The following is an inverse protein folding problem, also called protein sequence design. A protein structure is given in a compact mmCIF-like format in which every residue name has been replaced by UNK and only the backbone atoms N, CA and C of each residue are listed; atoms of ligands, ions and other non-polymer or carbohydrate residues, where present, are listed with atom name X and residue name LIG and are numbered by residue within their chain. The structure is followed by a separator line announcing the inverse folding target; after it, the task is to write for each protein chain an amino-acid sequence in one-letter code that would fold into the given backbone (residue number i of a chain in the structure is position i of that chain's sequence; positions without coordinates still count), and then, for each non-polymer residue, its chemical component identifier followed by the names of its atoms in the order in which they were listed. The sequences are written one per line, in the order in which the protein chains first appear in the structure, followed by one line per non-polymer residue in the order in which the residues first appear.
data_IF_734132560181
#
_entry.id   IF_734132560181
#
_cell.length_a   1.000
_cell.length_b   1.000
_cell.length_c   1.000
_cell.angle_alpha   90.00
_cell.angle_beta   90.00
_cell.angle_gamma   90.00
#
_symmetry.space_group_name_H-M   'P 1'
#
loop_
_entity.id
_entity.type
_entity.pdbx_description
1 polymer ?
#
# COMPACT_ATOMS: atom_id res chain seq x y z
N UNK A 1 -23.89 79.50 33.42
CA UNK A 1 -23.30 77.85 33.95
C UNK A 1 -21.98 78.06 34.40
N UNK A 2 -21.00 78.83 35.32
CA UNK A 2 -20.74 77.27 36.20
C UNK A 2 -19.21 77.09 36.16
N UNK A 3 -18.76 77.43 36.92
CA UNK A 3 -17.38 77.35 37.47
C UNK A 3 -16.13 77.04 36.62
N UNK A 4 -15.06 77.57 37.08
CA UNK A 4 -13.98 77.97 38.22
C UNK A 4 -12.95 76.40 38.35
N UNK A 5 -11.84 76.20 37.65
CA UNK A 5 -10.58 76.19 38.41
C UNK A 5 -10.38 75.34 39.41
N UNK A 6 -9.19 74.00 39.58
CA UNK A 6 -8.19 73.89 40.12
C UNK A 6 -7.63 72.53 39.93
N UNK A 7 -5.85 72.81 39.74
CA UNK A 7 -4.93 71.29 39.93
C UNK A 7 -5.50 70.66 41.35
N UNK A 8 -4.66 69.88 41.17
CA UNK A 8 -4.64 68.40 42.62
C UNK A 8 -3.64 67.44 41.95
N UNK A 9 -2.48 67.23 42.50
CA UNK A 9 -1.63 66.14 42.45
C UNK A 9 -1.82 65.18 43.02
N UNK A 10 -1.78 63.52 43.06
CA UNK A 10 -1.73 63.13 43.53
C UNK A 10 -0.65 61.66 43.12
N UNK A 11 0.56 61.32 43.52
CA UNK A 11 1.53 60.30 43.29
C UNK A 11 1.17 59.54 44.55
N UNK A 12 0.71 58.81 44.35
CA UNK A 12 0.46 57.01 45.44
C UNK A 12 0.94 55.87 44.33
N UNK A 13 2.13 55.65 45.11
CA UNK A 13 3.37 54.43 44.91
C UNK A 13 2.20 53.38 46.12
N UNK A 14 2.86 52.00 45.37
CA UNK A 14 2.72 50.90 46.34
C UNK A 14 1.12 50.19 46.97
N UNK A 15 1.05 49.10 47.30
CA UNK A 15 2.22 47.93 46.66
C UNK A 15 1.79 46.48 46.21
N UNK A 16 2.70 45.99 45.86
CA UNK A 16 2.65 44.40 45.71
C UNK A 16 1.54 43.32 46.01
N UNK A 17 0.70 43.01 45.52
CA UNK A 17 0.08 41.77 45.66
C UNK A 17 0.70 40.13 45.11
N UNK A 18 1.29 40.28 46.09
CA UNK A 18 2.21 38.63 45.79
C UNK A 18 0.81 37.38 45.85
N UNK A 19 -0.21 37.11 45.26
CA UNK A 19 -0.92 36.29 44.79
C UNK A 19 -2.05 35.68 43.62
N UNK A 20 -0.92 35.23 42.56
CA UNK A 20 -1.53 35.15 41.47
C UNK A 20 -1.08 33.93 40.92
N UNK A 21 -0.93 33.21 41.31
CA UNK A 21 -0.26 31.82 40.88
C UNK A 21 -1.83 31.18 39.92
N UNK A 22 -1.44 31.95 38.49
CA UNK A 22 -2.53 31.34 37.79
C UNK A 22 -2.07 30.15 37.46
N UNK A 23 -2.36 29.16 37.78
CA UNK A 23 -2.11 27.89 37.50
C UNK A 23 -2.26 27.89 35.85
N UNK A 24 -1.84 27.78 34.90
CA UNK A 24 -1.50 27.66 33.76
C UNK A 24 -2.07 26.13 33.61
N UNK A 25 -3.08 26.07 33.21
CA UNK A 25 -3.74 24.36 32.98
C UNK A 25 -3.02 24.38 31.37
N UNK A 26 -1.56 24.26 31.54
CA UNK A 26 -1.17 23.62 30.21
C UNK A 26 -2.05 22.39 29.37
N UNK A 27 -3.02 22.67 28.88
CA UNK A 27 -4.02 21.66 28.04
C UNK A 27 -2.84 21.09 27.03
N UNK A 28 -2.51 19.38 27.51
CA UNK A 28 -1.78 18.85 26.58
C UNK A 28 -2.47 19.01 25.29
N UNK A 29 -1.59 19.09 24.44
CA UNK A 29 -1.94 18.98 22.77
C UNK A 29 -2.02 17.04 22.96
N UNK A 30 -3.72 17.06 22.53
CA UNK A 30 -3.61 15.34 22.64
C UNK A 30 -3.61 15.72 21.07
N UNK A 31 -2.71 14.90 20.74
CA UNK A 31 -2.48 14.63 19.40
C UNK A 31 -3.57 13.52 18.80
N UNK A 32 -4.63 14.11 18.20
CA UNK A 32 -5.64 13.05 17.51
C UNK A 32 -4.89 12.01 17.07
N UNK A 33 -5.31 11.07 17.69
CA UNK A 33 -5.05 9.84 16.97
C UNK A 33 -5.76 9.66 15.87
N UNK A 34 -5.90 9.78 14.57
CA UNK A 34 -6.27 9.96 13.62
C UNK A 34 -7.05 8.22 13.59
N UNK A 35 -8.09 7.72 14.33
CA UNK A 35 -8.59 6.58 13.63
C UNK A 35 -8.62 6.35 12.06
N UNK A 36 -7.69 5.08 11.81
CA UNK A 36 -7.83 4.99 10.44
C UNK A 36 -9.23 4.39 10.22
N UNK A 37 -10.00 5.19 9.45
CA UNK A 37 -11.38 4.60 9.15
C UNK A 37 -11.48 3.85 7.68
N UNK A 38 -12.13 3.05 7.71
CA UNK A 38 -12.11 1.38 7.11
C UNK A 38 -12.91 2.08 5.84
N UNK A 39 -13.44 3.25 5.35
CA UNK A 39 -14.44 4.03 4.69
C UNK A 39 -14.11 4.28 3.71
N UNK A 40 -13.76 3.82 2.05
CA UNK A 40 -13.47 4.61 1.05
C UNK A 40 -13.51 5.98 0.98
N UNK A 41 -12.49 6.51 0.58
CA UNK A 41 -12.35 7.76 -0.24
C UNK A 41 -12.53 8.16 -1.55
N UNK A 42 -12.92 9.32 -2.03
CA UNK A 42 -12.75 9.00 -3.74
C UNK A 42 -11.24 9.17 -3.78
N UNK A 43 -10.60 9.65 -3.35
CA UNK A 43 -9.00 9.76 -3.51
C UNK A 43 -8.55 8.16 -3.68
N UNK A 44 -8.93 7.22 -2.17
CA UNK A 44 -8.64 5.70 -2.30
C UNK A 44 -8.67 5.07 -3.44
N UNK A 45 -10.48 5.20 -3.91
CA UNK A 45 -10.63 4.46 -5.39
C UNK A 45 -9.72 5.11 -6.47
N UNK A 46 -9.85 6.43 -6.87
CA UNK A 46 -8.87 7.13 -8.17
C UNK A 46 -7.38 6.69 -7.80
N UNK A 47 -6.58 6.33 -6.75
CA UNK A 47 -5.29 5.62 -6.34
C UNK A 47 -5.17 4.28 -6.85
N UNK A 48 -6.41 3.38 -6.01
CA UNK A 48 -6.68 2.48 -6.53
C UNK A 48 -6.81 2.03 -8.16
N UNK A 49 -7.53 2.82 -9.00
CA UNK A 49 -7.37 2.50 -10.13
C UNK A 49 -6.36 3.19 -11.11
N UNK A 50 -5.69 4.23 -10.73
CA UNK A 50 -4.34 4.91 -10.98
C UNK A 50 -3.52 3.52 -11.07
N UNK A 51 -3.30 2.72 -9.92
CA UNK A 51 -2.29 1.51 -10.07
C UNK A 51 -2.76 0.79 -10.50
N UNK A 52 -4.28 0.40 -10.58
CA UNK A 52 -4.62 -1.01 -11.79
C UNK A 52 -4.24 -0.73 -13.28
N UNK A 53 -4.20 0.31 -13.66
CA UNK A 53 -4.08 0.85 -14.91
C UNK A 53 -2.55 0.71 -15.12
N UNK A 54 -1.96 1.90 -14.40
CA UNK A 54 -0.29 1.61 -14.48
C UNK A 54 0.19 -0.27 -14.32
N UNK A 55 0.28 -0.64 -13.21
CA UNK A 55 0.39 -2.37 -13.48
C UNK A 55 -0.60 -3.50 -14.29
N UNK A 56 -1.38 -2.80 -15.05
CA UNK A 56 -2.48 -3.56 -15.94
C UNK A 56 -1.29 -3.55 -17.30
N UNK A 57 -1.05 -2.22 -17.87
CA UNK A 57 0.00 -1.84 -18.91
C UNK A 57 1.16 -2.78 -18.76
N UNK A 58 1.70 -3.12 -17.46
CA UNK A 58 3.32 -3.31 -17.62
C UNK A 58 2.40 -4.88 -17.28
N UNK A 59 1.52 -5.92 -16.91
CA UNK A 59 1.13 -6.98 -17.79
C UNK A 59 0.88 -7.07 -18.90
N UNK A 60 0.15 -6.62 -19.60
CA UNK A 60 -0.14 -6.44 -21.33
C UNK A 60 1.30 -6.15 -21.96
N UNK A 61 2.49 -5.28 -21.36
CA UNK A 61 3.73 -5.27 -21.78
C UNK A 61 4.42 -6.78 -21.58
N UNK A 62 4.13 -7.18 -20.43
CA UNK A 62 4.79 -8.47 -20.36
C UNK A 62 4.28 -9.88 -20.76
N UNK A 63 3.07 -9.38 -21.39
CA UNK A 63 2.28 -10.28 -22.21
C UNK A 63 2.79 -10.68 -23.06
N UNK A 64 3.15 -9.30 -23.64
CA UNK A 64 3.65 -8.77 -25.09
C UNK A 64 5.07 -10.00 -25.68
N UNK A 65 5.49 -9.81 -24.72
CA UNK A 65 6.70 -10.69 -24.99
C UNK A 65 6.71 -12.26 -24.18
N UNK A 66 5.53 -12.58 -23.90
CA UNK A 66 5.90 -13.59 -23.27
C UNK A 66 6.26 -14.55 -24.12
N UNK A 67 6.37 -15.03 -25.66
CA UNK A 67 6.65 -15.94 -25.75
C UNK A 67 8.55 -16.21 -25.84
N UNK A 68 9.19 -14.83 -25.57
CA UNK A 68 10.51 -14.69 -25.04
C UNK A 68 10.97 -15.72 -23.56
N UNK A 69 9.82 -15.23 -22.82
CA UNK A 69 9.99 -16.24 -21.50
C UNK A 69 10.25 -17.57 -21.61
N UNK A 70 8.98 -18.00 -22.75
CA UNK A 70 8.75 -19.27 -23.19
C UNK A 70 9.85 -20.16 -23.40
N UNK A 71 10.64 -19.50 -24.50
CA UNK A 71 11.75 -20.09 -25.30
C UNK A 71 12.91 -20.13 -24.15
N UNK A 72 13.21 -18.92 -23.17
CA UNK A 72 14.09 -18.81 -22.33
C UNK A 72 14.10 -20.10 -21.58
N UNK A 73 12.96 -21.10 -21.17
CA UNK A 73 12.52 -21.85 -20.49
C UNK A 73 12.28 -23.31 -21.22
N UNK A 74 12.31 -23.15 -22.52
CA UNK A 74 12.08 -24.53 -23.62
C UNK A 74 13.03 -25.85 -23.04
N UNK A 75 14.03 -25.56 -22.43
CA UNK A 75 14.56 -26.81 -21.74
C UNK A 75 14.14 -27.31 -20.70
N UNK A 76 13.67 -26.12 -19.63
CA UNK A 76 12.64 -27.11 -18.92
C UNK A 76 11.21 -26.05 -18.35
N UNK A 77 10.16 -26.84 -19.15
CA UNK A 77 9.01 -25.11 -19.25
C UNK A 77 8.72 -24.92 -17.48
N UNK A 78 8.69 -26.07 -16.90
CA UNK A 78 8.30 -25.54 -15.64
C UNK A 78 8.63 -24.46 -15.04
N UNK A 79 10.01 -23.47 -15.49
CA UNK A 79 10.71 -22.63 -15.51
C UNK A 79 9.82 -21.41 -15.43
N UNK A 80 9.01 -21.38 -16.40
CA UNK A 80 7.87 -20.27 -16.89
C UNK A 80 7.36 -19.97 -15.73
N UNK A 81 7.24 -20.67 -14.76
CA UNK A 81 6.33 -19.61 -13.55
C UNK A 81 7.14 -18.63 -12.67
N UNK A 82 8.58 -19.01 -12.56
CA UNK A 82 9.29 -18.11 -12.02
C UNK A 82 9.34 -16.63 -12.66
N UNK A 83 8.05 -15.96 -13.55
CA UNK A 83 7.48 -14.85 -14.34
C UNK A 83 6.47 -14.60 -13.38
N UNK A 84 5.74 -15.23 -13.38
CA UNK A 84 4.34 -15.66 -12.55
C UNK A 84 4.19 -14.08 -11.70
N UNK A 85 5.32 -14.40 -10.60
CA UNK A 85 5.36 -12.99 -9.63
C UNK A 85 4.87 -11.63 -10.48
N UNK A 86 5.11 -11.48 -11.60
CA UNK A 86 4.80 -10.04 -12.11
C UNK A 86 3.03 -9.90 -11.98
N UNK A 87 2.47 -10.33 -12.67
CA UNK A 87 1.10 -10.55 -12.78
C UNK A 87 0.08 -10.78 -11.71
N UNK A 88 0.77 -10.78 -10.17
CA UNK A 88 -0.06 -10.45 -9.12
C UNK A 88 0.47 -9.36 -8.03
N UNK A 89 0.95 -8.25 -8.98
CA UNK A 89 1.76 -7.03 -8.12
C UNK A 89 0.98 -5.96 -8.07
N UNK A 90 -0.39 -6.20 -8.47
CA UNK A 90 -1.16 -5.04 -8.62
C UNK A 90 -1.96 -5.13 -6.77
N UNK A 91 -2.32 -6.04 -6.76
CA UNK A 91 -2.85 -6.61 -5.38
C UNK A 91 -2.28 -5.86 -4.20
N UNK A 92 -1.26 -6.67 -4.00
CA UNK A 92 -0.13 -6.34 -3.01
C UNK A 92 0.16 -4.99 -2.79
N UNK A 93 0.63 -4.36 -3.62
CA UNK A 93 0.85 -2.58 -3.99
C UNK A 93 -0.20 -1.62 -3.68
N UNK A 94 -1.59 -2.17 -4.36
CA UNK A 94 -2.85 -1.04 -3.81
C UNK A 94 -2.99 -1.07 -2.40
N UNK A 95 -3.20 -2.74 -2.34
CA UNK A 95 -2.75 -3.57 -0.29
C UNK A 95 -2.19 -1.79 0.57
N UNK A 96 -0.62 -2.47 0.27
CA UNK A 96 -0.20 -1.45 1.26
C UNK A 96 0.24 0.02 1.22
N UNK A 97 -0.19 0.66 -0.06
CA UNK A 97 -0.65 1.96 -0.75
C UNK A 97 -2.08 2.47 -0.10
N UNK A 98 -2.89 1.61 -0.25
CA UNK A 98 -4.68 2.93 0.36
C UNK A 98 -5.15 2.14 1.37
N UNK A 99 -4.81 0.70 1.65
CA UNK A 99 -5.01 0.53 3.21
C UNK A 99 -6.62 0.11 3.31
N UNK A 100 -7.14 -0.11 2.45
CA UNK A 100 -8.58 -0.31 2.63
C UNK A 100 -9.08 -1.75 2.09
N UNK A 101 -10.12 -2.53 2.94
CA UNK A 101 -11.05 -4.03 2.93
C UNK A 101 -10.94 -3.83 1.13
N UNK A 102 -10.85 -4.86 0.85
CA UNK A 102 -11.14 -5.33 -1.08
C UNK A 102 -9.93 -4.18 -1.88
N UNK A 103 -8.93 -3.80 -1.38
CA UNK A 103 -8.20 -2.66 -2.44
C UNK A 103 -7.31 -3.95 -3.03
N UNK A 104 -6.43 -4.72 -2.66
CA UNK A 104 -5.75 -5.59 -3.47
C UNK A 104 -6.80 -6.35 -4.84
N UNK A 105 -8.03 -6.73 -4.07
CA UNK A 105 -9.01 -7.40 -5.28
C UNK A 105 -8.92 -6.34 -6.04
N UNK A 106 -9.99 -5.56 -6.22
CA UNK A 106 -10.26 -4.26 -7.26
C UNK A 106 -8.58 -4.18 -7.97
N UNK A 107 -7.42 -3.21 -7.65
CA UNK A 107 -6.39 -3.78 -8.01
C UNK A 107 -6.32 -4.45 -9.13
N UNK A 108 -6.15 -5.99 -8.40
CA UNK A 108 -5.74 -6.86 -9.23
C UNK A 108 -6.67 -7.04 -10.42
N UNK A 109 -8.08 -7.53 -10.54
CA UNK A 109 -8.87 -7.79 -11.30
C UNK A 109 -9.32 -6.16 -12.39
N UNK A 110 -8.91 -5.19 -11.88
CA UNK A 110 -8.78 -4.13 -12.87
C UNK A 110 -7.93 -4.24 -13.68
N UNK A 111 -6.59 -4.18 -13.23
CA UNK A 111 -5.45 -4.44 -13.89
C UNK A 111 -5.37 -5.62 -15.06
N UNK A 112 -5.67 -6.81 -14.62
CA UNK A 112 -6.13 -7.86 -15.51
C UNK A 112 -7.38 -7.58 -16.96
N UNK A 113 -8.15 -6.79 -16.24
CA UNK A 113 -9.39 -6.22 -17.28
C UNK A 113 -8.70 -5.35 -18.67
N UNK A 114 -7.77 -4.46 -17.64
CA UNK A 114 -6.84 -3.51 -18.87
C UNK A 114 -6.03 -3.95 -19.67
N UNK A 115 -5.13 -5.19 -19.08
CA UNK A 115 -4.58 -6.10 -19.89
C UNK A 115 -5.30 -6.67 -20.83
N UNK A 116 -6.66 -7.18 -20.56
CA UNK A 116 -7.40 -8.16 -21.25
C UNK A 116 -8.07 -7.03 -22.63
N UNK A 117 -8.45 -5.80 -22.17
CA UNK A 117 -8.55 -4.54 -23.30
C UNK A 117 -7.71 -4.00 -24.13
N UNK A 118 -6.66 -4.07 -23.74
CA UNK A 118 -5.16 -3.87 -24.62
C UNK A 118 -5.00 -4.99 -25.71
N UNK A 119 -5.00 -5.77 -25.18
CA UNK A 119 -5.36 -7.59 -26.55
C UNK A 119 -4.26 -8.33 -26.10
N UNK A 120 -4.28 -9.02 -24.87
CA UNK A 120 -3.10 -9.86 -24.32
C UNK A 120 -3.55 -11.53 -25.39
N UNK A 121 -2.41 -12.32 -25.29
CA UNK A 121 -3.06 -13.48 -25.62
C UNK A 121 -3.90 -14.16 -24.50
N UNK A 122 -3.60 -13.68 -23.33
CA UNK A 122 -4.66 -14.62 -22.27
C UNK A 122 -5.84 -13.56 -22.91
N UNK A 123 -6.64 -12.54 -23.33
CA UNK A 123 -8.08 -12.21 -23.54
C UNK A 123 -8.61 -12.23 -22.01
N UNK A 124 -9.95 -12.54 -21.66
CA UNK A 124 -10.89 -12.40 -20.86
C UNK A 124 -10.70 -13.24 -19.50
N UNK A 125 -10.26 -14.47 -19.87
CA UNK A 125 -10.00 -15.12 -18.70
C UNK A 125 -8.90 -14.77 -18.09
N UNK A 126 -7.74 -13.72 -18.28
CA UNK A 126 -6.90 -12.83 -17.58
C UNK A 126 -7.55 -12.23 -15.94
N UNK A 127 -9.16 -11.92 -16.84
CA UNK A 127 -9.78 -11.20 -15.73
C UNK A 127 -9.87 -11.72 -14.52
N UNK A 128 -10.77 -13.05 -14.99
CA UNK A 128 -11.16 -14.10 -13.84
C UNK A 128 -9.66 -14.49 -12.79
N UNK A 129 -8.54 -14.73 -13.22
CA UNK A 129 -7.43 -14.77 -12.45
C UNK A 129 -6.74 -13.87 -12.00
N UNK A 130 -6.90 -12.92 -12.34
CA UNK A 130 -6.60 -11.39 -11.51
C UNK A 130 -7.93 -11.16 -10.28
N UNK A 131 -8.85 -11.79 -10.72
CA UNK A 131 -9.85 -11.72 -9.50
C UNK A 131 -9.63 -12.83 -7.99
N UNK A 132 -9.06 -13.97 -8.73
CA UNK A 132 -8.69 -15.04 -7.96
C UNK A 132 -7.21 -14.41 -7.15
N UNK A 133 -6.63 -14.48 -8.17
CA UNK A 133 -5.12 -13.87 -7.38
C UNK A 133 -5.11 -12.69 -6.23
N UNK A 134 -6.21 -11.47 -6.92
CA UNK A 134 -6.48 -10.66 -5.73
C UNK A 134 -7.23 -11.03 -4.64
N UNK A 135 -8.16 -11.66 -4.45
CA UNK A 135 -8.91 -12.67 -3.38
C UNK A 135 -7.71 -13.34 -2.51
N UNK A 136 -6.39 -13.85 -3.32
CA UNK A 136 -5.37 -14.89 -3.00
C UNK A 136 -4.81 -13.58 -1.64
N UNK A 137 -4.42 -12.56 -2.51
CA UNK A 137 -3.73 -11.07 -1.59
C UNK A 137 -4.35 -10.77 -0.72
N UNK A 138 -5.88 -10.64 -0.72
CA UNK A 138 -6.37 -10.01 0.01
C UNK A 138 -7.00 -10.76 1.20
N UNK A 139 -7.01 -12.10 1.32
CA UNK A 139 -7.44 -12.67 2.67
C UNK A 139 -6.30 -12.82 3.31
N UNK A 140 -5.27 -12.58 3.28
CA UNK A 140 -3.89 -12.00 3.83
C UNK A 140 -4.22 -11.07 4.62
N UNK A 141 -4.36 -9.89 4.25
CA UNK A 141 -4.87 -8.17 4.86
C UNK A 141 -5.83 -8.33 5.95
N UNK A 142 -7.04 -9.51 4.97
CA UNK A 142 -8.27 -9.64 5.78
C UNK A 142 -8.16 -10.33 7.18
N UNK A 143 -7.08 -11.78 7.23
CA UNK A 143 -6.59 -12.54 8.35
C UNK A 143 -5.70 -11.56 9.23
N UNK A 144 -5.11 -10.54 9.51
CA UNK A 144 -4.55 -9.42 9.76
C UNK A 144 -5.47 -8.35 10.26
N UNK A 145 -6.95 -8.18 9.72
CA UNK A 145 -7.84 -7.18 9.97
C UNK A 145 -6.98 -5.91 9.47
N UNK A 146 -6.65 -5.41 8.98
CA UNK A 146 -6.18 -4.52 7.85
C UNK A 146 -5.05 -3.83 8.78
N UNK A 147 -4.77 -4.19 9.92
CA UNK A 147 -4.05 -3.44 11.23
C UNK A 147 -2.16 -3.67 11.11
N UNK A 148 -2.17 -4.92 10.41
CA UNK A 148 -0.38 -4.78 10.28
C UNK A 148 -0.07 -4.82 9.22
N UNK A 149 0.79 -3.57 8.56
CA UNK A 149 1.65 -3.26 6.96
C UNK A 149 2.96 -3.18 7.11
N UNK A 150 3.46 -4.65 7.38
CA UNK A 150 5.16 -4.89 7.55
C UNK A 150 5.09 -5.61 6.71
N UNK A 151 7.01 -5.52 6.34
CA UNK A 151 7.40 -6.26 5.37
C UNK A 151 6.70 -8.13 5.36
N UNK A 152 7.32 -8.87 7.00
CA UNK A 152 6.19 -10.27 6.61
C UNK A 152 4.86 -10.24 6.04
N UNK A 153 3.91 -9.36 6.33
CA UNK A 153 2.49 -9.08 6.01
C UNK A 153 2.62 -9.36 3.73
N UNK A 154 3.77 -8.42 3.64
CA UNK A 154 3.41 -7.87 1.90
C UNK A 154 4.04 -9.69 1.30
N UNK A 155 4.74 -10.18 2.14
CA UNK A 155 5.41 -11.35 1.79
C UNK A 155 4.27 -12.45 1.74
N UNK A 156 3.23 -12.02 3.05
CA UNK A 156 2.53 -13.28 3.08
C UNK A 156 1.30 -12.99 1.98
N UNK A 157 0.97 -11.98 1.64
CA UNK A 157 0.36 -11.23 0.79
C UNK A 157 0.58 -12.05 -0.57
N UNK A 158 2.07 -11.62 -0.96
CA UNK A 158 2.29 -12.18 -2.22
C UNK A 158 2.70 -13.94 -2.27
N UNK A 159 2.72 -14.33 -1.45
CA UNK A 159 2.28 -15.99 -1.47
C UNK A 159 0.70 -16.26 -1.40
N UNK A 160 0.01 -15.76 -0.91
CA UNK A 160 -1.18 -15.59 -1.02
C UNK A 160 -1.88 -16.24 -2.86
N UNK A 161 -1.38 -14.59 -2.99
CA UNK A 161 -1.51 -14.47 -4.37
C UNK A 161 -0.94 -15.36 -5.38
N UNK A 162 0.52 -16.38 -5.22
CA UNK A 162 1.17 -17.01 -5.69
C UNK A 162 0.33 -17.96 -5.85
N UNK A 163 -0.46 -18.51 -4.81
CA UNK A 163 -0.95 -19.87 -4.54
C UNK A 163 -2.10 -19.39 -5.04
N UNK A 164 -2.76 -18.60 -5.39
CA UNK A 164 -4.21 -18.50 -6.24
C UNK A 164 -3.73 -18.57 -7.95
N UNK A 165 -2.71 -17.82 -8.09
CA UNK A 165 -1.76 -17.76 -9.67
C UNK A 165 -1.55 -19.25 -10.13
N UNK A 166 -0.93 -20.10 -9.28
CA UNK A 166 -0.13 -21.69 -9.89
C UNK A 166 -1.38 -22.37 -9.33
N UNK A 167 -2.61 -22.29 -8.71
CA UNK A 167 -3.42 -23.40 -8.63
C UNK A 167 -4.59 -22.93 -10.17
N UNK A 168 -4.72 -21.88 -10.63
CA UNK A 168 -5.54 -20.79 -11.26
C UNK A 168 -4.93 -21.32 -12.68
N UNK A 169 -3.61 -21.45 -13.17
CA UNK A 169 -3.04 -21.10 -13.90
C UNK A 169 -3.01 -23.28 -14.27
N UNK A 170 -2.62 -24.01 -13.37
CA UNK A 170 -2.29 -25.32 -13.63
C UNK A 170 -3.92 -25.61 -14.23
N UNK A 171 -4.89 -25.66 -13.86
CA UNK A 171 -6.36 -26.08 -14.17
C UNK A 171 -6.92 -25.36 -15.56
N UNK A 172 -6.35 -24.29 -15.71
CA UNK A 172 -6.22 -23.62 -16.71
C UNK A 172 -5.82 -23.89 -18.37
N UNK A 173 -4.70 -23.91 -17.86
CA UNK A 173 -2.99 -23.89 -19.23
C UNK A 173 -2.58 -25.09 -18.92
N UNK A 174 -2.12 -25.69 -17.82
CA UNK A 174 -1.02 -27.03 -17.61
C UNK A 174 -1.97 -28.13 -17.21
N UNK A 175 -2.97 -28.09 -17.34
CA UNK A 175 -3.97 -29.23 -16.56
C UNK A 175 -2.99 -30.94 -17.02
N UNK A 176 -2.52 -30.82 -18.48
CA UNK A 176 -2.37 -31.93 -19.01
C UNK A 176 -1.18 -32.22 -18.72
N UNK A 177 -0.32 -31.54 -17.65
CA UNK A 177 1.40 -31.58 -17.25
C UNK A 177 1.62 -32.74 -15.98
N UNK A 178 2.68 -33.25 -16.17
CA UNK A 178 2.71 -34.23 -15.25
C UNK A 178 3.06 -34.13 -13.73
N UNK A 179 2.46 -34.83 -12.47
CA UNK A 179 2.35 -33.94 -11.62
C UNK A 179 4.20 -32.89 -11.23
N UNK A 180 4.93 -33.75 -11.39
CA UNK A 180 6.15 -33.15 -10.77
C UNK A 180 6.72 -32.25 -11.17
N UNK A 181 5.73 -31.58 -13.07
CA UNK A 181 6.25 -30.11 -13.44
C UNK A 181 5.35 -29.43 -13.05
N UNK A 182 4.00 -29.88 -12.33
CA UNK A 182 3.46 -28.82 -11.67
C UNK A 182 3.65 -28.30 -10.51
N UNK A 183 4.40 -29.65 -10.01
CA UNK A 183 5.06 -29.28 -8.26
C UNK A 183 5.80 -27.90 -8.37
N UNK A 184 6.86 -28.23 -9.70
CA UNK A 184 7.87 -27.27 -10.04
C UNK A 184 7.88 -25.54 -10.22
N UNK A 185 6.22 -25.80 -11.16
CA UNK A 185 6.14 -24.38 -11.47
C UNK A 185 5.80 -23.73 -10.29
N UNK A 186 4.57 -24.53 -9.77
CA UNK A 186 3.84 -24.17 -8.51
C UNK A 186 5.07 -23.63 -7.49
N UNK A 187 5.95 -23.85 -7.20
CA UNK A 187 7.35 -23.60 -6.42
C UNK A 187 7.78 -22.23 -6.75
N UNK A 188 7.83 -22.34 -8.26
CA UNK A 188 8.24 -21.28 -9.06
C UNK A 188 7.57 -20.42 -8.99
N UNK A 189 6.81 -20.46 -9.34
CA UNK A 189 5.27 -18.98 -9.25
C UNK A 189 5.76 -18.39 -7.99
N UNK A 190 5.52 -19.40 -6.86
CA UNK A 190 5.21 -19.10 -5.25
C UNK A 190 6.18 -17.98 -4.97
N UNK A 191 7.40 -18.90 -5.19
CA UNK A 191 8.92 -17.67 -4.70
C UNK A 191 8.62 -16.68 -5.27
N UNK A 192 8.54 -16.81 -6.79
CA UNK A 192 8.47 -15.65 -7.55
C UNK A 192 7.79 -14.35 -7.01
N UNK A 193 6.22 -15.07 -6.89
CA UNK A 193 5.41 -13.82 -6.39
C UNK A 193 5.38 -13.22 -4.53
N UNK A 194 6.14 -14.29 -4.03
CA UNK A 194 6.68 -13.87 -2.57
C UNK A 194 8.05 -12.58 -2.82
N UNK A 195 8.56 -12.40 -4.05
CA UNK A 195 9.45 -11.73 -4.07
C UNK A 195 9.22 -10.64 -5.00
N UNK A 196 8.46 -11.16 -6.24
CA UNK A 196 8.09 -9.84 -7.09
C UNK A 196 6.97 -9.31 -6.29
N UNK A 197 6.15 -9.95 -6.42
CA UNK A 197 5.03 -8.80 -5.88
C UNK A 197 4.72 -8.72 -4.09
N UNK A 198 5.35 -9.71 -3.03
CA UNK A 198 5.35 -9.00 -2.08
C UNK A 198 6.62 -8.51 -1.69
N UNK A 199 7.83 -8.25 -2.48
CA UNK A 199 9.00 -7.69 -1.35
C UNK A 199 9.22 -6.62 -2.56
N UNK A 200 8.71 -6.84 -4.25
CA UNK A 200 8.63 -5.60 -4.56
C UNK A 200 7.89 -4.70 -4.56
N UNK A 201 6.76 -4.99 -4.28
CA UNK A 201 5.60 -4.18 -3.64
C UNK A 201 5.76 -2.91 -2.69
N UNK A 202 6.41 -4.09 -1.44
CA UNK A 202 6.92 -3.31 -0.49
C UNK A 202 8.25 -2.39 -0.53
N UNK A 203 9.18 -2.45 -1.66
CA UNK A 203 10.01 -1.98 -1.89
C UNK A 203 9.97 -0.25 -3.01
N UNK A 204 8.88 -0.82 -3.61
CA UNK A 204 8.02 0.31 -4.10
C UNK A 204 6.96 1.19 -3.75
N UNK A 205 6.65 0.81 -2.31
CA UNK A 205 6.32 1.82 -1.55
C UNK A 205 7.01 2.33 -1.01
N UNK A 206 8.08 1.76 -0.31
CA UNK A 206 9.01 2.54 0.47
C UNK A 206 9.76 3.25 -0.01
N UNK A 207 9.96 3.42 -1.73
CA UNK A 207 10.48 4.39 -2.86
C UNK A 207 9.92 5.44 -2.58
N UNK A 208 8.35 5.08 -3.35
CA UNK A 208 7.30 6.21 -3.20
C UNK A 208 6.89 7.28 -1.91
N UNK A 209 6.82 6.58 -0.80
CA UNK A 209 7.26 7.69 0.54
C UNK A 209 7.63 9.06 0.88
N UNK A 210 9.32 8.95 0.36
CA UNK A 210 9.81 9.78 0.58
C UNK A 210 9.56 11.48 -0.59
N UNK A 211 8.33 10.67 -1.92
CA UNK A 211 8.64 11.93 -2.50
C UNK A 211 7.19 12.92 -2.00
N UNK A 212 6.25 12.00 -1.22
CA UNK A 212 6.03 13.07 -0.52
C UNK A 212 4.31 12.91 -1.45
N UNK A 213 4.13 11.67 -2.38
CA UNK A 213 3.36 11.48 -3.16
C UNK A 213 1.64 10.48 -2.73
N UNK A 214 2.59 9.91 -1.43
CA UNK A 214 1.45 9.33 -0.44
C UNK A 214 1.22 10.53 0.68
N UNK A 215 1.57 11.68 1.13
CA UNK A 215 0.72 12.65 2.22
C UNK A 215 -0.69 11.79 2.29
N UNK A 216 -1.27 12.23 1.33
CA UNK A 216 -2.89 11.84 1.79
C UNK A 216 -3.65 10.79 2.21
N UNK A 217 -2.36 9.81 2.26
CA UNK A 217 -2.65 8.40 2.94
C UNK A 217 -2.40 8.07 4.17
N UNK A 218 -2.57 7.19 5.07
CA UNK A 218 -1.98 6.41 6.21
C UNK A 218 -0.75 5.62 6.04
N UNK A 219 -0.28 5.01 4.72
CA UNK A 219 0.69 4.49 4.41
C UNK A 219 1.89 6.17 4.22
N UNK A 220 1.57 7.02 3.68
CA UNK A 220 2.91 8.09 3.90
C UNK A 220 3.04 8.44 5.26
N UNK A 221 2.17 8.39 6.27
CA UNK A 221 1.94 8.90 7.00
C UNK A 221 3.11 8.60 8.36
N UNK A 222 3.35 7.49 7.49
CA UNK A 222 4.06 6.48 9.08
C UNK A 222 5.47 6.84 9.04
N UNK A 223 6.14 7.53 8.15
CA UNK A 223 7.74 7.75 8.03
C UNK A 223 8.00 9.14 8.11
N UNK A 224 7.16 10.24 7.93
CA UNK A 224 6.70 11.25 8.54
C UNK A 224 7.04 11.95 10.14
N UNK A 225 7.63 10.88 11.40
CA UNK A 225 8.23 11.79 12.41
C UNK A 225 9.39 11.91 12.51
N UNK A 226 9.64 13.32 12.84
CA UNK A 226 11.03 13.89 12.16
C UNK A 226 11.70 13.12 13.87
N UNK A 227 13.11 12.48 13.81
CA UNK A 227 13.53 12.59 14.69
C UNK A 227 13.96 13.95 15.75
N UNK A 228 13.44 13.93 16.58
CA UNK A 228 13.39 15.13 17.57
C UNK A 228 14.96 15.35 18.17
N UNK A 229 15.77 16.22 17.34
CA UNK A 229 17.36 16.86 17.60
C UNK A 229 16.42 17.05 18.89
N UNK A 230 16.91 16.35 20.04
CA UNK A 230 17.17 16.87 21.78
C UNK A 230 18.61 17.43 21.45
N UNK A 231 18.33 19.28 21.24
CA UNK A 231 19.15 20.19 21.66
C UNK A 231 19.70 20.01 23.21
N UNK A 232 20.98 19.51 23.56
CA UNK A 232 21.20 19.69 24.56
C UNK A 232 21.30 20.81 25.24
N UNK A 233 20.71 21.24 26.14
CA UNK A 233 20.64 22.63 27.02
C UNK A 233 22.33 22.80 27.30
N UNK A 234 22.54 24.16 27.08
CA UNK A 234 24.36 24.62 27.30
C UNK A 234 23.99 25.08 28.65
N UNK A 235 23.98 24.74 30.07
CA UNK A 235 24.63 25.68 30.99
C UNK A 235 25.79 26.31 30.92
#
# INVERSE_FOLDING_TARGET
MTQDNRVQTGHHTNPTNPNTTSSAQTKNPQTPQTKTSMRWRTVDIIVTVVIAVAVGVIFWGVAAIWGVFELWTVAFPPLVGLFGGIWVLAGPLAGIIVRKPGAAIIAETLAAAVEAVLGSNFGATAIISGLLQGAGAEIVFLAFLYRKWNLPVMLLSGLGAGITLVVGEIVMYYAKWAMTFKVVYAVCGIVSSIIISGLGAWLLWKAIVPTGALSAFASGRTTTRPRQHTTPNRT
#
